data_IF_143749807188
#
_entry.id   IF_143749807188
#
_cell.length_a   1.000
_cell.length_b   1.000
_cell.length_c   1.000
_cell.angle_alpha   90.00
_cell.angle_beta   90.00
_cell.angle_gamma   90.00
#
_symmetry.space_group_name_H-M   'P 1'
#
loop_
_entity.id
_entity.type
_entity.pdbx_description
1 polymer ?
#
# COMPACT_ATOMS: atom_id res chain seq x y z
N UNK A 1 -5.17 14.62 9.41
CA UNK A 1 -6.37 15.55 8.96
C UNK A 1 -6.68 14.55 7.53
N UNK A 2 -5.87 14.59 6.70
CA UNK A 2 -6.28 13.82 5.76
C UNK A 2 -7.25 12.74 5.40
N UNK A 3 -6.41 12.09 6.45
CA UNK A 3 -7.04 10.67 6.25
C UNK A 3 -8.82 10.49 6.38
N UNK A 4 -8.87 11.09 7.54
CA UNK A 4 -9.87 11.82 7.84
C UNK A 4 -11.06 12.44 7.14
N UNK A 5 -10.66 13.34 6.39
CA UNK A 5 -11.42 13.75 5.06
C UNK A 5 -11.89 12.62 4.16
N UNK A 6 -10.92 11.60 3.58
CA UNK A 6 -10.87 10.62 2.56
C UNK A 6 -11.88 9.58 3.44
N UNK A 7 -12.24 9.03 4.64
CA UNK A 7 -12.46 8.44 5.30
C UNK A 7 -14.17 9.20 5.66
N UNK A 8 -14.23 10.07 5.52
CA UNK A 8 -15.92 10.85 5.49
C UNK A 8 -16.16 11.01 3.87
N UNK A 9 -15.76 10.89 2.60
CA UNK A 9 -15.98 11.45 1.52
C UNK A 9 -16.40 10.07 0.84
N UNK A 10 -16.58 8.70 1.63
CA UNK A 10 -16.73 7.28 1.01
C UNK A 10 -17.08 6.23 1.89
N UNK A 11 -17.98 5.68 1.54
CA UNK A 11 -19.00 4.30 2.47
C UNK A 11 -17.74 3.29 2.13
N UNK A 12 -16.43 3.13 1.42
CA UNK A 12 -15.80 1.85 1.12
C UNK A 12 -14.41 2.07 2.22
N UNK A 13 -14.50 0.73 2.31
CA UNK A 13 -13.42 0.88 3.65
C UNK A 13 -12.13 1.43 3.25
N UNK A 14 -11.31 2.17 4.16
CA UNK A 14 -10.23 3.22 3.93
C UNK A 14 -8.96 2.61 4.61
N UNK A 15 -7.88 1.92 3.72
CA UNK A 15 -6.76 1.50 4.50
C UNK A 15 -5.37 3.17 4.46
N UNK A 16 -4.99 3.22 4.97
CA UNK A 16 -3.75 3.56 4.62
C UNK A 16 -1.96 3.34 4.74
N UNK A 17 -1.53 3.96 4.06
CA UNK A 17 0.14 3.80 4.46
C UNK A 17 0.62 4.89 5.58
N UNK A 18 1.39 3.86 6.25
CA UNK A 18 1.38 4.89 7.61
C UNK A 18 2.62 4.88 8.17
N UNK A 19 3.81 4.78 6.75
CA UNK A 19 5.23 4.78 6.67
C UNK A 19 5.94 3.89 7.69
N UNK A 20 6.54 4.33 8.45
CA UNK A 20 7.12 4.24 9.67
C UNK A 20 6.75 4.18 10.71
N UNK A 21 5.28 4.34 10.92
CA UNK A 21 4.48 4.75 12.28
C UNK A 21 4.81 5.88 12.18
N UNK A 22 5.48 7.24 12.34
CA UNK A 22 6.20 8.36 11.79
C UNK A 22 7.00 8.41 13.47
N UNK A 23 7.82 7.73 13.83
CA UNK A 23 8.75 7.77 14.48
C UNK A 23 9.60 6.20 15.09
N UNK A 24 10.26 6.23 15.91
CA UNK A 24 11.38 5.21 15.66
C UNK A 24 10.83 4.65 16.78
N UNK A 25 10.40 5.03 18.09
CA UNK A 25 9.70 3.86 19.42
C UNK A 25 8.56 3.20 18.87
N UNK A 26 8.55 1.71 19.63
CA UNK A 26 7.08 0.82 19.93
C UNK A 26 5.88 2.15 20.07
N UNK A 27 6.18 2.80 20.96
CA UNK A 27 4.65 3.38 21.82
C UNK A 27 4.45 4.51 20.36
N UNK A 28 5.36 4.84 20.05
CA UNK A 28 4.31 6.05 18.64
C UNK A 28 4.14 5.16 17.18
N UNK A 29 4.51 3.69 16.88
CA UNK A 29 3.37 3.03 16.59
C UNK A 29 2.24 2.68 17.02
N UNK A 30 2.11 2.38 18.04
CA UNK A 30 1.15 1.96 19.10
C UNK A 30 0.10 3.59 18.83
N UNK A 31 0.25 4.61 19.62
CA UNK A 31 -0.46 6.02 19.18
C UNK A 31 -0.77 6.40 17.51
N UNK A 32 0.49 5.72 16.68
CA UNK A 32 -0.22 6.13 15.34
C UNK A 32 -1.58 5.39 15.01
N UNK A 33 -1.60 3.77 15.12
CA UNK A 33 -2.25 2.94 15.30
C UNK A 33 -3.68 3.76 15.76
N UNK A 34 -3.48 3.90 17.34
CA UNK A 34 -4.86 4.52 17.66
C UNK A 34 -5.21 5.94 16.92
N UNK A 35 -4.85 6.84 16.74
CA UNK A 35 -5.06 8.23 15.73
C UNK A 35 -5.69 7.32 14.14
N UNK A 36 -5.28 6.55 13.93
CA UNK A 36 -5.37 6.15 12.57
C UNK A 36 -7.30 5.47 12.70
N UNK A 37 -7.17 4.26 13.79
CA UNK A 37 -8.50 4.06 14.22
C UNK A 37 -9.45 4.87 14.20
N UNK A 38 -9.11 6.09 15.08
CA UNK A 38 -10.39 7.02 15.12
C UNK A 38 -10.51 8.10 14.47
N UNK A 39 -9.64 8.31 13.54
CA UNK A 39 -10.32 8.89 12.34
C UNK A 39 -11.43 7.85 11.33
N UNK A 40 -11.28 6.72 11.55
CA UNK A 40 -11.87 5.61 10.98
C UNK A 40 -11.57 5.17 9.43
N UNK A 41 -10.37 4.94 9.83
CA UNK A 41 -9.31 3.93 8.94
C UNK A 41 -9.67 2.37 9.70
N UNK A 42 -9.74 1.40 8.54
CA UNK A 42 -10.20 0.20 8.68
C UNK A 42 -8.68 -1.10 8.68
N UNK A 43 -7.80 0.14 8.43
CA UNK A 43 -6.53 -0.99 8.35
C UNK A 43 -4.83 -0.20 8.04
N UNK A 44 -4.03 -0.20 7.89
CA UNK A 44 -2.72 -0.03 7.89
C UNK A 44 -1.23 -0.53 7.73
N UNK A 45 -0.93 0.12 7.04
CA UNK A 45 0.56 -0.16 7.01
C UNK A 45 1.89 0.30 7.60
N UNK A 46 2.41 -0.31 8.85
CA UNK A 46 3.99 0.02 8.79
C UNK A 46 5.13 -0.64 8.32
N UNK A 47 6.04 -0.26 8.01
CA UNK A 47 7.28 -0.64 7.67
C UNK A 47 8.39 -0.51 8.56
N UNK A 48 9.17 -1.64 7.94
CA UNK A 48 10.67 -1.36 8.99
C UNK A 48 11.87 -0.44 8.56
N UNK A 49 11.34 0.19 7.58
CA UNK A 49 12.46 1.82 7.02
C UNK A 49 12.62 2.59 8.14
N UNK A 50 14.08 2.95 7.89
CA UNK A 50 13.57 3.89 9.40
C UNK A 50 14.03 5.09 8.87
N UNK A 51 14.15 6.03 7.42
CA UNK A 51 14.16 7.11 6.79
C UNK A 51 15.47 7.95 7.01
N UNK A 52 16.67 6.75 7.41
CA UNK A 52 17.81 7.16 7.36
C UNK A 52 18.77 6.19 6.38
N UNK A 53 19.13 6.76 5.34
CA UNK A 53 19.83 6.30 4.02
C UNK A 53 21.23 5.41 4.61
N UNK A 54 21.89 5.99 6.05
CA UNK A 54 22.98 5.37 6.74
C UNK A 54 22.45 3.88 7.02
N UNK A 55 21.60 4.08 7.88
CA UNK A 55 21.19 3.26 8.31
C UNK A 55 19.42 2.36 7.72
N UNK A 56 19.11 2.17 6.39
CA UNK A 56 17.98 2.54 6.13
C UNK A 56 17.06 1.70 6.63
N UNK A 57 17.23 0.53 7.34
CA UNK A 57 16.13 -0.53 7.65
C UNK A 57 16.79 -0.88 9.58
N UNK A 58 15.08 -0.55 10.27
CA UNK A 58 15.60 -1.49 11.64
C UNK A 58 15.93 -2.73 11.75
N UNK A 59 17.04 -2.76 12.71
CA UNK A 59 17.41 -4.10 13.18
C UNK A 59 16.16 -5.11 13.59
N UNK A 60 15.54 -6.49 13.13
CA UNK A 60 14.62 -7.78 13.06
C UNK A 60 14.13 -6.99 14.50
N UNK A 61 15.08 -7.12 15.44
CA UNK A 61 14.28 -7.05 17.11
C UNK A 61 13.64 -5.75 16.89
N UNK A 62 13.98 -4.61 16.68
CA UNK A 62 12.99 -3.39 17.15
C UNK A 62 12.15 -3.46 16.29
N UNK A 63 12.06 -4.19 15.10
CA UNK A 63 10.82 -3.97 13.89
C UNK A 63 9.78 -4.80 14.16
N UNK A 64 10.44 -5.98 14.81
CA UNK A 64 9.07 -7.03 15.50
C UNK A 64 8.40 -5.68 16.96
N UNK A 65 9.50 -5.58 17.86
CA UNK A 65 8.98 -4.82 18.54
C UNK A 65 8.02 -3.70 18.44
N UNK A 66 7.91 -2.71 17.40
CA UNK A 66 7.01 -2.13 16.68
C UNK A 66 5.83 -2.71 16.03
N UNK A 67 5.98 -3.55 15.45
CA UNK A 67 4.84 -4.38 14.65
C UNK A 67 3.58 -5.35 16.18
N UNK A 68 4.37 -5.77 17.03
CA UNK A 68 3.92 -6.11 18.40
C UNK A 68 3.29 -4.63 18.72
N UNK A 69 3.71 -3.82 19.40
CA UNK A 69 3.13 -2.28 19.92
C UNK A 69 1.87 -1.90 19.14
N UNK A 70 2.04 -2.16 17.64
CA UNK A 70 0.77 -1.61 16.06
C UNK A 70 -0.28 -2.92 16.42
N UNK A 71 0.47 -3.61 16.99
CA UNK A 71 -0.53 -5.09 16.73
C UNK A 71 -1.68 -5.23 17.90
N UNK A 72 -0.93 -4.90 19.22
CA UNK A 72 -1.31 -4.69 20.65
C UNK A 72 -2.43 -3.32 21.00
N UNK A 73 -1.91 -2.49 19.79
CA UNK A 73 -3.09 -1.31 19.86
C UNK A 73 -4.35 -1.58 19.00
N UNK A 74 -4.35 -2.33 18.20
CA UNK A 74 -5.58 -2.55 17.33
C UNK A 74 -6.38 -3.75 17.87
N UNK A 75 -5.84 -4.93 18.86
CA UNK A 75 -6.88 -5.62 19.10
C UNK A 75 -8.19 -5.84 19.57
N UNK A 76 -8.61 -5.07 19.89
CA UNK A 76 -9.85 -4.55 20.11
C UNK A 76 -10.62 -3.79 18.87
N UNK A 77 -10.04 -3.68 17.88
CA UNK A 77 -10.52 -2.43 17.02
C UNK A 77 -10.88 -3.19 15.75
N UNK A 78 -11.54 -2.46 14.64
CA UNK A 78 -11.74 -2.82 13.54
C UNK A 78 -10.83 -2.91 12.47
N UNK A 79 -9.37 -2.93 12.50
CA UNK A 79 -8.27 -2.40 12.43
C UNK A 79 -7.62 -3.73 11.85
N UNK A 80 -6.91 -3.60 10.43
CA UNK A 80 -6.34 -4.78 9.66
C UNK A 80 -4.53 -3.93 9.68
N UNK A 81 -3.40 -5.01 10.40
CA UNK A 81 -2.70 -4.24 10.36
C UNK A 81 -1.59 -5.06 9.55
N UNK A 82 -1.05 -4.18 8.49
CA UNK A 82 0.00 -4.87 7.55
C UNK A 82 1.15 -4.77 7.88
N UNK A 83 1.93 -5.42 8.18
CA UNK A 83 3.53 -4.95 8.34
C UNK A 83 4.76 -5.44 7.15
N UNK A 84 5.10 -4.06 7.12
CA UNK A 84 6.24 -4.60 5.40
C UNK A 84 7.68 -4.71 6.08
N UNK A 85 8.08 -5.30 5.18
CA UNK A 85 9.56 -6.04 5.00
C UNK A 85 10.54 -4.99 3.55
N UNK A 86 11.09 -3.67 4.06
CA UNK A 86 11.35 -3.25 2.89
C UNK A 86 12.91 -3.49 2.39
N UNK A 87 13.26 -4.48 2.61
CA UNK A 87 15.25 -5.10 2.44
C UNK A 87 15.00 -4.58 0.38
N UNK A 88 14.32 -4.98 -0.17
CA UNK A 88 14.06 -4.73 -1.74
C UNK A 88 14.36 -3.12 -2.20
N UNK A 89 13.59 -2.72 -1.43
CA UNK A 89 13.22 -0.76 -1.61
C UNK A 89 14.45 -0.25 -1.08
N UNK A 90 15.39 -1.10 -0.54
CA UNK A 90 16.28 0.14 -0.10
C UNK A 90 17.68 -0.96 -0.27
N UNK A 91 18.02 -1.47 -1.10
CA UNK A 91 19.06 -1.84 -1.86
C UNK A 91 19.95 -3.81 -1.03
N UNK A 92 18.65 -4.05 -0.24
CA UNK A 92 19.24 -5.23 0.35
C UNK A 92 18.32 -6.38 -0.20
N UNK A 93 18.63 -6.99 -1.57
CA UNK A 93 17.98 -7.77 -2.14
C UNK A 93 18.16 -9.04 -1.18
N UNK A 94 17.89 -9.73 0.06
CA UNK A 94 18.07 -10.71 0.34
C UNK A 94 17.00 -11.28 1.07
N UNK A 95 16.77 -12.45 -0.28
CA UNK A 95 14.97 -12.96 0.07
C UNK A 95 14.72 -13.88 1.36
N UNK A 96 15.87 -14.12 2.09
CA UNK A 96 15.84 -15.15 3.37
C UNK A 96 16.05 -14.41 4.63
N UNK A 97 16.59 -12.91 4.46
CA UNK A 97 16.05 -12.06 5.64
C UNK A 97 14.75 -11.42 5.17
N UNK A 98 14.31 -11.29 4.24
CA UNK A 98 12.87 -10.82 4.04
C UNK A 98 11.96 -11.95 4.59
N UNK A 99 11.95 -13.01 4.13
CA UNK A 99 11.22 -14.07 4.79
C UNK A 99 11.34 -14.44 5.82
N UNK A 100 12.26 -13.88 7.12
CA UNK A 100 12.16 -14.33 7.95
C UNK A 100 11.83 -13.25 8.90
N UNK A 101 12.15 -12.04 8.25
CA UNK A 101 11.36 -10.37 8.70
C UNK A 101 10.16 -11.02 8.73
N UNK A 102 9.24 -11.27 7.82
CA UNK A 102 7.78 -11.73 7.62
C UNK A 102 7.08 -12.80 8.80
N UNK A 103 7.93 -13.60 8.78
CA UNK A 103 7.55 -14.69 9.92
C UNK A 103 7.49 -14.03 11.19
N UNK A 104 8.40 -13.11 11.28
CA UNK A 104 8.64 -12.86 12.57
C UNK A 104 7.62 -11.57 13.02
N UNK A 105 7.16 -10.73 11.95
CA UNK A 105 6.06 -9.82 12.34
C UNK A 105 4.64 -10.60 11.92
N UNK A 106 4.41 -11.86 11.39
CA UNK A 106 3.50 -12.39 11.84
C UNK A 106 3.26 -13.36 13.31
N UNK A 107 4.43 -13.41 13.34
CA UNK A 107 4.58 -13.83 15.31
C UNK A 107 4.00 -12.85 16.12
N UNK A 108 4.77 -11.66 15.63
CA UNK A 108 4.25 -10.05 16.46
C UNK A 108 2.43 -10.24 16.32
N UNK A 109 1.94 -10.74 15.59
CA UNK A 109 0.43 -10.36 15.01
C UNK A 109 -0.10 -9.34 14.14
N UNK A 110 0.82 -9.24 13.09
CA UNK A 110 0.81 -8.93 12.23
C UNK A 110 -0.53 -9.53 11.22
N UNK A 111 -1.55 -8.64 10.47
CA UNK A 111 -2.71 -9.55 10.34
C UNK A 111 -2.51 -9.94 8.48
N UNK A 112 -1.88 -8.67 7.47
CA UNK A 112 -1.39 -8.93 6.55
C UNK A 112 0.09 -8.63 6.49
N UNK A 113 0.88 -9.46 5.72
CA UNK A 113 2.48 -9.75 5.19
C UNK A 113 2.95 -8.64 3.59
N UNK A 114 3.58 -8.04 3.51
CA UNK A 114 4.05 -7.00 2.99
C UNK A 114 5.70 -7.05 2.05
N UNK A 115 6.23 -7.32 1.77
CA UNK A 115 7.78 -7.15 0.86
C UNK A 115 7.58 -6.30 -0.74
N UNK A 116 7.69 -5.15 -0.50
CA UNK A 116 7.66 -4.35 -1.91
C UNK A 116 9.00 -4.60 -2.43
N UNK A 117 9.15 -4.68 -4.04
CA UNK A 117 10.29 -4.66 -4.92
C UNK A 117 10.89 -6.29 -5.29
N UNK A 118 10.25 -7.26 -4.80
CA UNK A 118 10.27 -9.02 -4.78
C UNK A 118 10.21 -8.69 -6.47
N UNK A 119 11.65 -9.40 -6.66
CA UNK A 119 12.40 -9.07 -8.29
C UNK A 119 11.42 -9.86 -9.52
N UNK A 120 10.73 -10.94 -9.09
CA UNK A 120 10.09 -11.92 -10.33
C UNK A 120 9.30 -12.61 -9.11
N UNK A 121 7.94 -13.52 -10.17
CA UNK A 121 7.12 -14.03 -9.75
C UNK A 121 7.08 -15.29 -8.91
N UNK A 122 8.85 -16.24 -8.85
CA UNK A 122 9.10 -17.34 -8.23
C UNK A 122 9.56 -16.49 -6.91
N UNK A 123 10.05 -15.19 -6.44
CA UNK A 123 10.16 -14.71 -5.51
C UNK A 123 9.11 -14.11 -4.54
N UNK A 124 8.27 -14.14 -5.21
CA UNK A 124 6.73 -13.53 -4.63
C UNK A 124 5.77 -15.11 -4.40
N UNK A 125 6.25 -15.87 -5.08
CA UNK A 125 5.40 -17.58 -4.87
C UNK A 125 6.44 -17.82 -3.68
N UNK A 126 7.58 -17.83 -3.82
CA UNK A 126 8.53 -18.33 -2.21
C UNK A 126 7.99 -17.78 -0.78
N UNK A 127 7.73 -16.28 -0.71
CA UNK A 127 7.15 -15.49 -0.11
C UNK A 127 6.30 -15.87 0.55
N UNK A 128 5.16 -15.75 -0.25
CA UNK A 128 3.74 -16.58 0.16
C UNK A 128 3.47 -18.06 0.46
N UNK A 129 4.80 -18.98 0.05
CA UNK A 129 4.64 -20.14 0.64
C UNK A 129 5.01 -20.28 1.93
N UNK A 130 6.37 -19.45 2.27
CA UNK A 130 7.02 -19.27 3.49
C UNK A 130 6.36 -18.59 4.77
N UNK A 131 5.04 -17.98 4.84
CA UNK A 131 4.47 -17.36 5.84
C UNK A 131 2.73 -17.66 5.84
N UNK A 132 2.46 -18.13 6.59
CA UNK A 132 1.00 -17.97 7.31
C UNK A 132 0.32 -16.81 7.03
N UNK A 133 0.16 -15.81 6.86
CA UNK A 133 -0.51 -14.67 6.63
C UNK A 133 -0.87 -14.31 5.11
N UNK A 134 -1.67 -13.60 4.58
CA UNK A 134 -2.20 -13.30 3.43
C UNK A 134 -1.07 -12.45 3.28
N UNK A 135 -0.43 -12.37 2.08
CA UNK A 135 0.84 -11.60 1.45
C UNK A 135 0.30 -10.78 0.45
N UNK A 136 0.04 -8.82 0.85
CA UNK A 136 -0.25 -8.39 -0.35
C UNK A 136 1.13 -7.96 -1.57
N UNK A 137 0.55 -8.10 -2.46
CA UNK A 137 1.51 -7.51 -3.62
C UNK A 137 1.65 -6.47 -3.91
N UNK A 138 2.57 -5.68 -4.61
CA UNK A 138 2.08 -3.97 -5.37
C UNK A 138 2.75 -4.52 -6.91
N UNK A 139 1.68 -3.86 -7.78
CA UNK A 139 1.60 -3.68 -8.96
C UNK A 139 1.72 -2.16 -9.78
N UNK A 140 1.93 -2.31 -11.15
CA UNK A 140 1.77 -1.23 -11.94
C UNK A 140 2.40 -0.37 -11.56
N UNK A 141 3.48 -0.11 -11.04
CA UNK A 141 4.67 0.67 -10.64
C UNK A 141 6.34 0.13 -11.59
N UNK A 142 7.43 0.53 -11.21
CA UNK A 142 8.62 0.24 -12.35
C UNK A 142 8.64 -1.34 -12.05
N UNK A 143 9.28 -1.86 -12.98
CA UNK A 143 9.71 -3.35 -12.91
C UNK A 143 8.47 -4.73 -13.22
N UNK A 144 8.99 -5.65 -13.07
CA UNK A 144 8.24 -6.82 -14.04
C UNK A 144 6.15 -6.69 -13.73
N UNK A 145 5.64 -7.09 -14.58
CA UNK A 145 3.94 -7.01 -15.05
C UNK A 145 3.62 -8.07 -14.58
N UNK A 146 2.78 -8.57 -13.72
CA UNK A 146 2.00 -10.09 -13.92
C UNK A 146 0.57 -9.30 -13.94
N UNK A 147 -0.20 -10.36 -14.10
CA UNK A 147 -1.71 -10.46 -14.46
C UNK A 147 -2.34 -10.85 -13.07
N UNK A 148 -3.55 -10.53 -12.71
CA UNK A 148 -4.14 -11.13 -11.28
C UNK A 148 -4.62 -12.39 -11.31
N UNK A 149 -4.52 -12.97 -12.41
CA UNK A 149 -5.03 -14.25 -12.12
C UNK A 149 -2.80 -15.07 -11.57
N UNK A 150 -1.79 -14.35 -12.15
CA UNK A 150 -0.63 -14.66 -12.18
C UNK A 150 -0.15 -15.12 -10.44
N UNK A 151 -0.47 -13.12 -10.29
CA UNK A 151 -0.53 -12.98 -9.16
C UNK A 151 -1.07 -13.99 -7.62
N UNK A 152 -2.42 -14.11 -8.14
CA UNK A 152 -3.14 -15.43 -7.53
C UNK A 152 -2.77 -16.76 -7.74
N UNK A 153 -2.15 -16.86 -8.89
CA UNK A 153 -1.74 -18.55 -8.72
C UNK A 153 -0.23 -18.73 -7.85
N UNK A 154 0.68 -17.51 -8.07
CA UNK A 154 1.61 -17.45 -6.66
C UNK A 154 1.48 -17.25 -5.28
N UNK A 155 0.43 -16.99 -4.86
CA UNK A 155 -0.34 -16.84 -3.84
C UNK A 155 -0.83 -15.47 -3.21
N UNK A 156 -0.52 -14.54 -3.79
CA UNK A 156 -0.84 -13.42 -3.20
C UNK A 156 -2.37 -13.43 -3.25
N UNK A 157 -2.93 -12.80 -1.57
CA UNK A 157 -4.10 -13.07 -1.68
C UNK A 157 -4.71 -10.95 -1.53
N UNK A 158 -3.65 -10.40 -1.85
CA UNK A 158 -3.99 -9.03 -2.10
C UNK A 158 -3.38 -8.49 -2.52
N UNK A 159 -3.72 -7.07 -3.69
CA UNK A 159 -2.55 -6.53 -4.99
C UNK A 159 -3.21 -5.14 -4.76
N UNK A 160 -2.22 -4.58 -4.14
CA UNK A 160 -2.27 -2.70 -4.14
C UNK A 160 -1.57 -2.75 -5.52
N UNK A 161 -1.59 -1.34 -5.96
CA UNK A 161 -1.35 -0.20 -7.31
C UNK A 161 -0.68 0.49 -6.78
N UNK A 162 -0.32 1.04 -5.40
CA UNK A 162 0.46 2.86 -4.57
C UNK A 162 -0.22 3.41 -5.84
N UNK A 163 0.67 4.47 -5.59
CA UNK A 163 0.19 5.77 -7.08
C UNK A 163 0.30 5.56 -8.16
N UNK A 164 0.06 4.09 -8.82
CA UNK A 164 0.21 4.01 -10.19
C UNK A 164 -0.80 4.84 -10.96
N UNK A 165 -2.03 4.52 -10.64
CA UNK A 165 -3.16 5.47 -11.08
C UNK A 165 -3.43 6.57 -11.20
N UNK A 166 -2.82 7.29 -10.04
CA UNK A 166 -2.92 8.83 -10.24
C UNK A 166 -1.28 9.16 -11.09
N UNK A 167 -0.27 8.12 -11.25
CA UNK A 167 1.08 8.77 -12.27
C UNK A 167 0.28 8.60 -13.53
N UNK A 168 -0.91 7.58 -14.16
CA UNK A 168 -1.38 7.18 -14.92
C UNK A 168 -2.07 8.52 -15.81
N UNK A 169 -3.02 8.92 -14.66
CA UNK A 169 -3.79 10.14 -15.00
C UNK A 169 -2.72 11.25 -15.47
N UNK A 170 -1.89 11.51 -14.49
CA UNK A 170 -1.15 12.77 -14.66
C UNK A 170 -0.34 12.72 -16.02
N UNK A 171 -0.22 11.10 -16.25
CA UNK A 171 0.92 11.56 -17.66
C UNK A 171 -0.12 11.76 -18.60
N UNK A 172 -1.27 11.16 -18.36
CA UNK A 172 -2.28 11.87 -19.70
C UNK A 172 -1.93 13.17 -19.99
N UNK A 173 -2.25 13.47 -18.54
CA UNK A 173 -2.57 15.12 -18.46
C UNK A 173 -1.51 15.71 -19.25
N UNK A 174 -0.18 15.46 -18.36
CA UNK A 174 1.14 16.11 -19.27
C UNK A 174 1.43 15.77 -20.92
N UNK A 175 1.07 14.63 -21.53
CA UNK A 175 0.74 14.38 -22.77
C UNK A 175 0.18 15.29 -23.42
N UNK A 176 -1.10 15.06 -23.24
CA UNK A 176 -2.26 16.27 -23.32
C UNK A 176 -1.78 18.23 -23.43
N UNK A 177 -1.15 18.11 -22.12
CA UNK A 177 -0.62 19.72 -22.27
C UNK A 177 0.36 20.25 -23.45
N UNK A 178 1.29 19.18 -23.63
CA UNK A 178 2.93 19.02 -24.30
C UNK A 178 2.50 18.83 -25.95
N UNK A 179 1.10 18.08 -26.08
CA UNK A 179 0.55 18.29 -27.75
C UNK A 179 0.52 19.63 -27.86
N UNK A 180 -0.76 20.54 -27.24
CA UNK A 180 -1.20 21.81 -27.20
C UNK A 180 0.10 22.49 -27.43
N UNK A 181 0.75 22.39 -26.25
CA UNK A 181 2.14 23.47 -26.43
C UNK A 181 2.81 23.48 -27.93
N UNK A 182 3.05 22.15 -28.15
CA UNK A 182 3.99 21.66 -29.16
C UNK A 182 3.66 21.68 -30.56
N UNK A 183 2.43 21.20 -30.71
CA UNK A 183 1.71 20.80 -32.19
C UNK A 183 0.42 21.81 -32.50
N UNK A 184 0.16 22.27 -30.89
CA UNK A 184 -1.30 23.33 -31.43
C UNK A 184 -2.39 22.15 -31.85
N UNK A 185 -2.44 21.35 -31.65
CA UNK A 185 -3.07 20.23 -31.93
C UNK A 185 -3.73 19.55 -30.96
N UNK A 186 -5.11 18.92 -30.83
CA UNK A 186 -6.22 18.50 -29.94
C UNK A 186 -6.50 17.22 -29.84
N UNK A 187 -5.73 15.56 -30.31
CA UNK A 187 -5.98 14.76 -30.85
C UNK A 187 -5.94 13.61 -29.57
N UNK A 188 -5.44 14.38 -28.39
CA UNK A 188 -5.76 13.90 -27.16
C UNK A 188 -7.02 13.45 -26.68
N UNK A 189 -8.46 14.57 -27.11
CA UNK A 189 -9.38 14.50 -27.13
C UNK A 189 -10.09 13.02 -27.44
N UNK A 190 -9.53 12.34 -28.10
CA UNK A 190 -10.05 10.80 -28.83
C UNK A 190 -9.71 9.78 -26.96
N UNK A 191 -8.95 10.11 -26.47
CA UNK A 191 -8.88 9.02 -25.45
C UNK A 191 -9.22 9.59 -24.01
N UNK A 192 -10.11 10.72 -24.45
CA UNK A 192 -10.92 11.83 -22.81
C UNK A 192 -12.20 11.05 -22.63
N UNK A 193 -13.21 10.34 -21.71
CA UNK A 193 -13.80 10.10 -21.46
C UNK A 193 -14.94 10.95 -21.85
N UNK A 194 -15.96 10.87 -21.88
CA UNK A 194 -16.96 11.60 -22.44
C UNK A 194 -17.82 12.37 -20.72
N UNK A 195 -18.24 13.62 -21.77
CA UNK A 195 -17.98 14.59 -20.42
C UNK A 195 -19.26 13.86 -19.58
N UNK A 196 -20.46 13.33 -19.87
CA UNK A 196 -21.56 12.86 -18.91
C UNK A 196 -21.09 11.47 -18.47
N UNK A 197 -20.16 11.29 -18.59
CA UNK A 197 -19.61 9.48 -17.51
C UNK A 197 -18.48 10.73 -16.68
N UNK A 198 -17.52 11.47 -17.03
CA UNK A 198 -17.07 12.63 -16.39
C UNK A 198 -18.52 12.70 -15.26
N UNK A 199 -19.18 13.46 -15.73
CA UNK A 199 -20.36 14.13 -14.41
C UNK A 199 -20.97 13.23 -13.42
N UNK A 200 -21.01 12.01 -14.11
CA UNK A 200 -21.56 11.02 -13.56
C UNK A 200 -21.15 10.14 -12.33
N UNK A 201 -19.36 10.28 -12.62
CA UNK A 201 -18.18 10.12 -11.46
C UNK A 201 -17.94 10.98 -10.42
N UNK A 202 -18.35 11.75 -10.74
CA UNK A 202 -18.00 13.47 -9.66
C UNK A 202 -19.77 13.52 -9.04
N UNK A 203 -20.84 13.18 -9.26
CA UNK A 203 -21.99 12.92 -8.50
C UNK A 203 -22.32 12.61 -7.22
N UNK A 204 -22.47 13.12 -6.57
CA UNK A 204 -22.28 12.23 -5.22
C UNK A 204 -23.71 11.57 -4.91
N UNK A 205 -24.15 10.99 -6.17
CA UNK A 205 -25.19 9.83 -5.66
C UNK A 205 -24.60 8.39 -4.76
N UNK A 206 -25.18 8.93 -3.51
CA UNK A 206 -25.16 8.13 -2.30
C UNK A 206 -26.02 6.64 -2.91
N UNK A 207 -25.42 5.65 -2.32
CA UNK A 207 -25.50 4.25 -2.50
C UNK A 207 -27.59 4.16 -2.40
N UNK A 208 -27.99 4.75 -1.73
CA UNK A 208 -29.29 5.12 -1.59
C UNK A 208 -29.95 5.21 -2.51
N UNK A 209 -29.53 5.73 -3.65
CA UNK A 209 -30.24 6.25 -4.99
C UNK A 209 -30.40 4.14 -6.06
N UNK A 210 -29.39 3.68 -5.59
CA UNK A 210 -29.23 2.34 -6.30
C UNK A 210 -29.91 0.83 -5.88
N UNK A 211 -31.12 1.19 -5.10
CA UNK A 211 -31.95 0.11 -4.16
C UNK A 211 -33.03 -0.25 -5.25
#
# INVERSE_FOLDING_TARGET
MYAAEIVSATDLPVSADLEDGFGASPTVCAETIRIACNVGLVGGSIEDATGNPDAPIYDISQAVERIQAASEASLDLPFMLTARAENYLWGRPDLDDTIKRLQAFSDAGADVLYAPGLPDIEAIRTVCSAVDRPVNVLMGLSGPSYSVAELSNAGASRISVGGSFARAALGALMRAAEEVRSAGTFTYAADAIPDAVAAQLMSQETRADRQ
#
